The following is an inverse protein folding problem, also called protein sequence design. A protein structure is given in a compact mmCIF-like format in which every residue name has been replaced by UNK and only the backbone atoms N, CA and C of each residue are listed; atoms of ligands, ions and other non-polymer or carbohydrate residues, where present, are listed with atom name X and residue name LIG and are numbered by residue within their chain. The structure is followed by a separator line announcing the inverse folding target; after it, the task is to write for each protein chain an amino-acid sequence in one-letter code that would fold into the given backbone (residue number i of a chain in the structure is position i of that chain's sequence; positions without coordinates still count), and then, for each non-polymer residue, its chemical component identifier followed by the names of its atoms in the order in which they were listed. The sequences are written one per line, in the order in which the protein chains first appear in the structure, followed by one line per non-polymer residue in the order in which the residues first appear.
data_IF_393500618042
#
_entry.id   IF_393500618042
#
_cell.length_a   1.000
_cell.length_b   1.000
_cell.length_c   1.000
_cell.angle_alpha   90.00
_cell.angle_beta   90.00
_cell.angle_gamma   90.00
#
_symmetry.space_group_name_H-M   'P 1'
#
loop_
_entity.id
_entity.type
_entity.pdbx_description
1 polymer ?
#
# COMPACT_ATOMS: atom_id res chain seq x y z
N UNK A 1 10.19 -12.90 -3.84
CA UNK A 1 10.40 -11.93 -2.78
C UNK A 1 10.12 -10.53 -3.16
N UNK A 2 9.42 -9.76 -2.91
CA UNK A 2 9.18 -8.55 -3.19
C UNK A 2 10.83 -7.83 -2.08
N UNK A 3 11.10 -7.03 -2.70
CA UNK A 3 12.23 -6.24 -1.18
C UNK A 3 11.73 -4.98 -1.08
N UNK A 4 10.48 -4.89 -1.20
CA UNK A 4 9.91 -3.56 -0.44
C UNK A 4 8.73 -4.06 0.11
N UNK A 5 8.04 -3.55 1.49
CA UNK A 5 6.77 -3.82 1.81
C UNK A 5 6.00 -2.29 1.73
N UNK A 6 4.93 -2.00 1.56
CA UNK A 6 4.11 -0.84 2.13
C UNK A 6 2.84 -1.41 3.15
N UNK A 7 2.60 -0.38 4.21
CA UNK A 7 1.68 -0.34 4.96
C UNK A 7 0.74 0.91 4.97
N UNK A 8 -0.24 1.04 5.80
CA UNK A 8 -1.22 2.02 5.61
C UNK A 8 -0.56 2.56 7.24
N UNK A 9 -1.07 3.94 7.46
CA UNK A 9 -0.90 3.94 8.82
C UNK A 9 -2.22 4.65 9.25
N UNK A 10 -2.12 4.78 10.58
CA UNK A 10 -3.64 5.24 11.14
C UNK A 10 -3.74 6.73 10.80
N UNK A 11 -3.28 7.50 10.27
CA UNK A 11 -3.49 8.75 9.50
C UNK A 11 -4.08 8.54 8.01
N UNK A 12 -3.39 7.15 7.66
CA UNK A 12 -4.67 7.42 5.96
C UNK A 12 -3.05 7.10 4.91
N UNK A 13 -1.74 7.21 5.68
CA UNK A 13 -0.47 7.68 4.56
C UNK A 13 -0.05 6.23 4.21
N UNK A 14 0.04 6.34 3.54
CA UNK A 14 1.39 4.58 2.97
C UNK A 14 2.68 5.02 2.90
N UNK A 15 2.99 4.05 4.00
CA UNK A 15 4.72 4.23 4.19
C UNK A 15 5.10 2.80 3.31
N UNK A 16 6.51 3.22 2.93
CA UNK A 16 7.08 1.68 1.80
C UNK A 16 8.35 1.54 2.33
N UNK A 17 8.73 0.39 3.13
CA UNK A 17 9.70 0.35 3.30
C UNK A 17 10.56 -0.46 2.47
N UNK A 18 11.71 -0.70 2.72
CA UNK A 18 13.11 -0.92 1.98
C UNK A 18 13.80 -1.95 2.41
N UNK A 19 13.62 -3.45 2.58
CA UNK A 19 13.97 -4.70 3.01
C UNK A 19 14.90 -5.97 2.54
N UNK A 20 15.51 -5.53 1.32
CA UNK A 20 17.05 -5.62 0.64
C UNK A 20 17.74 -5.77 0.75
N UNK A 21 19.16 -6.34 0.23
CA UNK A 21 20.67 -5.79 -0.18
C UNK A 21 20.77 -4.42 -1.17
N UNK A 22 19.94 -4.55 -2.72
CA UNK A 22 19.66 -3.78 -3.40
C UNK A 22 18.34 -3.21 -3.65
N UNK A 23 17.84 -1.47 -3.40
CA UNK A 23 16.75 -1.06 -4.14
C UNK A 23 15.97 -1.35 -5.55
N UNK A 24 16.23 -2.23 -5.61
CA UNK A 24 15.82 -2.92 -7.11
C UNK A 24 14.70 -3.90 -7.56
N UNK A 25 14.01 -3.51 -8.30
CA UNK A 25 12.64 -4.81 -8.75
C UNK A 25 13.16 -5.06 -10.43
N UNK A 26 12.71 -6.04 -10.52
CA UNK A 26 12.67 -6.65 -11.54
C UNK A 26 11.14 -6.01 -12.26
N UNK A 27 10.77 -6.19 -13.37
CA UNK A 27 9.71 -5.37 -14.58
C UNK A 27 8.26 -6.22 -13.29
N UNK A 28 8.75 -7.47 -13.26
CA UNK A 28 7.44 -8.45 -12.84
C UNK A 28 7.08 -8.05 -11.43
N UNK A 29 8.12 -7.73 -10.37
CA UNK A 29 7.88 -7.25 -9.08
C UNK A 29 7.11 -5.81 -8.73
N UNK A 30 7.73 -5.24 -9.93
CA UNK A 30 7.41 -3.76 -10.20
C UNK A 30 6.11 -3.61 -10.31
N UNK A 31 5.07 -4.45 -11.22
CA UNK A 31 3.48 -4.42 -11.12
C UNK A 31 3.05 -4.97 -10.17
N UNK A 32 3.63 -5.95 -9.48
CA UNK A 32 3.10 -6.71 -8.20
C UNK A 32 3.34 -5.60 -7.30
N UNK A 33 4.30 -4.80 -6.87
CA UNK A 33 3.99 -4.03 -6.06
C UNK A 33 3.17 -2.89 -6.12
N UNK A 34 3.31 -2.19 -7.19
CA UNK A 34 2.26 -1.85 -7.95
C UNK A 34 0.49 -2.24 -7.28
N UNK A 35 0.19 -3.42 -7.51
CA UNK A 35 -0.79 -3.45 -7.09
C UNK A 35 -1.17 -3.50 -5.58
N UNK A 36 -0.45 -3.84 -4.74
CA UNK A 36 -0.37 -3.61 -3.71
C UNK A 36 -0.56 -2.20 -3.03
N UNK A 37 0.00 -1.34 -3.91
CA UNK A 37 -0.23 0.06 -3.58
C UNK A 37 -1.84 0.33 -3.87
N UNK A 38 -2.23 -0.39 -4.94
CA UNK A 38 -3.51 0.18 -5.41
C UNK A 38 -4.59 -0.57 -4.03
N UNK A 39 -3.95 -1.69 -3.99
CA UNK A 39 -4.80 -2.22 -2.61
C UNK A 39 -4.92 -1.50 -1.60
N UNK A 40 -4.06 -1.00 -0.92
CA UNK A 40 -3.79 -0.17 0.34
C UNK A 40 -4.67 1.23 -0.44
N UNK A 41 -4.58 1.37 -1.11
CA UNK A 41 -5.34 2.68 -1.02
C UNK A 41 -6.57 2.57 -1.64
N UNK A 42 -6.97 1.85 -2.36
CA UNK A 42 -8.68 1.63 -2.34
C UNK A 42 -9.46 0.96 -0.93
N UNK A 43 -8.56 0.24 0.01
CA UNK A 43 -8.83 0.13 0.83
C UNK A 43 -9.33 1.37 2.49
N UNK A 44 -9.01 2.43 2.25
CA UNK A 44 -9.05 3.77 2.88
C UNK A 44 -10.72 4.23 2.33
N UNK A 45 -10.63 4.16 0.75
CA UNK A 45 -11.91 4.74 0.57
C UNK A 45 -13.44 3.93 0.48
N UNK A 46 -12.92 3.02 0.99
CA UNK A 46 -13.94 1.86 1.63
C UNK A 46 -14.57 2.02 3.36
N UNK A 47 -13.47 2.64 4.14
CA UNK A 47 -13.73 3.17 5.55
C UNK A 47 -14.51 4.18 5.62
N UNK A 48 -14.52 5.38 4.64
CA UNK A 48 -14.73 6.79 4.94
C UNK A 48 -15.90 6.85 4.23
N UNK A 49 -16.85 5.76 4.07
CA UNK A 49 -18.43 6.24 3.76
C UNK A 49 -19.06 5.55 4.78
N UNK A 50 -18.64 5.12 6.18
CA UNK A 50 -19.60 4.00 6.96
C UNK A 50 -19.37 5.46 8.39
N UNK A 51 -18.50 5.96 8.43
CA UNK A 51 -18.49 6.76 9.50
C UNK A 51 -19.44 8.03 9.16
N UNK A 52 -19.93 8.58 7.92
CA UNK A 52 -20.76 9.78 7.56
C UNK A 52 -21.72 9.67 7.74
N UNK A 53 -22.30 8.52 7.64
CA UNK A 53 -23.90 7.54 7.66
C UNK A 53 -24.02 7.86 9.38
N UNK A 54 -23.44 7.88 10.00
CA UNK A 54 -23.91 7.50 11.65
C UNK A 54 -24.16 8.73 12.30
N UNK A 55 -24.34 10.00 12.06
CA UNK A 55 -24.56 11.45 12.36
C UNK A 55 -25.85 11.63 11.55
#
# INVERSE_FOLDING_TARGET
MIPFNAVRTPGGDIVVFYVGSEPRLTPDQALAFADQLRALAAAASQQAPAMAAAV
#
